data_IF_190192112688
#
_entry.id   IF_190192112688
#
_cell.length_a   1.000
_cell.length_b   1.000
_cell.length_c   1.000
_cell.angle_alpha   90.00
_cell.angle_beta   90.00
_cell.angle_gamma   90.00
#
_symmetry.space_group_name_H-M   'P 1'
#
loop_
_entity.id
_entity.type
_entity.pdbx_description
1 polymer ?
#
# COMPACT_ATOMS: atom_id res chain seq x y z
N UNK A 1 25.94 11.18 -74.08
CA UNK A 1 26.70 10.99 -73.19
C UNK A 1 26.07 10.75 -71.89
N UNK A 2 26.20 9.49 -71.36
CA UNK A 2 25.97 9.00 -69.75
C UNK A 2 26.05 9.75 -69.09
N UNK A 3 25.32 10.08 -67.88
CA UNK A 3 26.44 10.90 -66.43
C UNK A 3 27.35 9.51 -66.08
N UNK A 4 28.49 10.04 -65.76
CA UNK A 4 29.76 9.38 -64.76
C UNK A 4 28.99 8.79 -63.68
N UNK A 5 28.88 7.61 -63.36
CA UNK A 5 28.63 6.87 -61.65
C UNK A 5 29.54 7.53 -60.55
N UNK A 6 30.50 7.79 -61.00
CA UNK A 6 31.43 8.27 -59.78
C UNK A 6 31.62 9.66 -59.45
N UNK A 7 30.42 10.26 -59.40
CA UNK A 7 30.51 11.44 -58.79
C UNK A 7 30.32 11.48 -57.10
N UNK A 8 31.55 11.75 -56.32
CA UNK A 8 30.74 11.69 -54.95
C UNK A 8 30.13 12.59 -54.59
N UNK A 9 29.07 12.14 -53.53
CA UNK A 9 27.76 12.89 -52.48
C UNK A 9 28.52 14.03 -52.36
N UNK A 10 27.45 15.05 -52.54
CA UNK A 10 27.99 16.57 -52.56
C UNK A 10 28.23 16.54 -50.99
N UNK A 11 29.35 17.21 -50.17
CA UNK A 11 29.58 17.48 -48.71
C UNK A 11 28.29 17.57 -47.85
N UNK A 12 27.49 18.41 -48.61
CA UNK A 12 25.74 18.17 -47.73
C UNK A 12 25.02 17.21 -47.51
N UNK A 13 25.13 16.28 -48.50
CA UNK A 13 24.10 15.34 -48.63
C UNK A 13 24.64 14.46 -47.57
N UNK A 14 26.33 14.43 -47.67
CA UNK A 14 27.43 13.36 -46.14
C UNK A 14 27.16 14.04 -45.24
N UNK A 15 26.40 15.15 -44.98
CA UNK A 15 26.75 15.78 -43.84
C UNK A 15 24.95 15.19 -43.15
N UNK A 16 24.24 15.67 -44.16
CA UNK A 16 22.71 15.20 -43.70
C UNK A 16 22.48 13.55 -43.14
N UNK A 17 22.98 12.92 -44.13
CA UNK A 17 23.16 11.24 -43.66
C UNK A 17 23.52 10.87 -42.53
N UNK A 18 24.45 11.54 -42.56
CA UNK A 18 25.65 11.31 -40.67
C UNK A 18 24.53 12.00 -39.51
N UNK A 19 23.76 13.28 -39.85
CA UNK A 19 22.63 13.36 -38.76
C UNK A 19 21.60 12.63 -38.82
N UNK A 20 20.93 12.12 -40.06
CA UNK A 20 20.33 11.53 -40.02
C UNK A 20 20.48 10.09 -39.12
N UNK A 21 21.67 9.57 -39.25
CA UNK A 21 21.71 8.62 -38.41
C UNK A 21 22.24 8.54 -37.19
N UNK A 22 23.04 9.50 -37.00
CA UNK A 22 22.84 9.83 -35.57
C UNK A 22 21.59 9.84 -34.71
N UNK A 23 20.53 10.74 -35.16
CA UNK A 23 19.02 10.76 -34.82
C UNK A 23 17.86 9.86 -34.56
N UNK A 24 18.81 8.80 -35.39
CA UNK A 24 18.10 7.59 -35.45
C UNK A 24 18.43 6.44 -34.29
N UNK A 25 20.13 6.26 -34.21
CA UNK A 25 20.68 6.09 -33.42
C UNK A 25 20.65 6.22 -31.75
N UNK A 26 20.37 7.43 -31.37
CA UNK A 26 20.04 8.35 -30.09
C UNK A 26 18.42 7.77 -29.91
N UNK A 27 17.40 8.04 -31.08
CA UNK A 27 16.53 7.60 -30.71
C UNK A 27 16.17 6.03 -30.20
N UNK A 28 16.54 5.03 -31.31
CA UNK A 28 16.94 4.32 -31.08
C UNK A 28 17.40 4.02 -29.63
N UNK A 29 18.62 4.21 -28.60
CA UNK A 29 18.86 4.09 -27.77
C UNK A 29 18.13 4.54 -26.87
N UNK A 30 17.56 5.92 -26.63
CA UNK A 30 16.25 6.04 -25.69
C UNK A 30 14.97 4.88 -26.00
N UNK A 31 14.67 4.28 -26.88
CA UNK A 31 13.64 3.30 -27.09
C UNK A 31 14.21 2.08 -26.02
N UNK A 32 15.34 1.90 -26.66
CA UNK A 32 15.46 0.60 -26.06
C UNK A 32 16.01 0.81 -24.26
N UNK A 33 16.47 1.50 -23.93
CA UNK A 33 16.88 2.28 -22.54
C UNK A 33 15.39 2.31 -21.63
N UNK A 34 14.25 3.19 -22.18
CA UNK A 34 13.03 3.42 -21.85
C UNK A 34 12.24 1.53 -21.46
N UNK A 35 12.17 0.42 -22.45
CA UNK A 35 12.45 -0.32 -22.38
C UNK A 35 12.76 -1.11 -21.17
N UNK A 36 13.93 -1.16 -20.96
CA UNK A 36 14.70 -1.83 -20.17
C UNK A 36 14.38 -1.88 -18.62
N UNK A 37 14.27 0.13 -18.54
CA UNK A 37 13.84 0.49 -17.29
C UNK A 37 12.20 0.25 -16.96
N UNK A 38 11.88 0.28 -18.24
CA UNK A 38 10.08 0.04 -17.51
C UNK A 38 10.15 -1.88 -17.60
N UNK A 39 10.55 -2.70 -17.96
CA UNK A 39 11.01 -3.89 -17.73
C UNK A 39 11.25 -4.60 -16.34
N UNK A 40 12.60 -3.67 -15.70
CA UNK A 40 13.17 -3.62 -14.55
C UNK A 40 11.89 -3.00 -13.45
N UNK A 41 11.26 -1.95 -13.37
CA UNK A 41 10.61 -1.43 -12.98
C UNK A 41 9.21 -2.72 -12.22
N UNK A 42 8.93 -3.22 -13.75
CA UNK A 42 7.71 -4.21 -13.44
C UNK A 42 8.15 -5.18 -12.89
N UNK A 43 9.59 -5.80 -13.14
CA UNK A 43 10.17 -6.84 -12.21
C UNK A 43 10.00 -6.85 -10.44
N UNK A 44 10.50 -5.14 -10.77
CA UNK A 44 10.72 -4.91 -8.76
C UNK A 44 9.80 -4.50 -8.26
N UNK A 45 8.66 -4.70 -8.91
CA UNK A 45 7.00 -4.34 -8.34
C UNK A 45 6.13 -5.74 -8.04
N UNK A 46 6.49 -6.79 -9.37
CA UNK A 46 6.01 -7.95 -8.88
C UNK A 46 6.95 -8.61 -7.84
N UNK A 47 8.42 -8.38 -7.76
CA UNK A 47 9.23 -9.14 -6.64
C UNK A 47 8.69 -8.79 -5.56
N UNK A 48 8.31 -7.58 -4.93
CA UNK A 48 7.93 -7.17 -4.01
C UNK A 48 6.59 -7.32 -3.77
N UNK A 49 5.15 -7.50 -4.42
CA UNK A 49 4.40 -8.48 -4.01
C UNK A 49 4.42 -9.58 -3.89
N UNK A 50 5.60 -10.24 -4.54
CA UNK A 50 5.72 -11.77 -4.23
C UNK A 50 6.36 -12.18 -3.02
N UNK A 51 7.45 -11.30 -2.17
CA UNK A 51 7.73 -11.27 -0.74
C UNK A 51 6.56 -10.73 0.12
N UNK A 52 5.87 -9.58 -0.38
CA UNK A 52 4.87 -9.42 0.66
C UNK A 52 3.87 -10.48 1.25
N UNK A 53 3.39 -11.32 0.01
CA UNK A 53 2.57 -12.11 -0.03
C UNK A 53 2.96 -13.06 0.81
N UNK A 54 4.44 -13.81 0.53
CA UNK A 54 5.06 -14.50 1.07
C UNK A 54 5.02 -14.37 3.02
N UNK A 55 5.48 -13.19 3.03
CA UNK A 55 5.23 -12.88 4.08
C UNK A 55 4.20 -12.62 5.41
N UNK A 56 3.03 -12.49 4.56
CA UNK A 56 1.61 -12.82 4.99
C UNK A 56 1.39 -14.21 5.35
N UNK A 57 1.39 -14.88 4.42
CA UNK A 57 1.44 -16.63 4.26
C UNK A 57 2.14 -17.32 5.37
N UNK A 58 3.54 -17.04 5.67
CA UNK A 58 3.78 -17.13 7.01
C UNK A 58 3.28 -16.85 8.66
N UNK A 59 2.24 -15.52 8.27
CA UNK A 59 2.05 -14.90 9.65
C UNK A 59 0.85 -15.70 9.73
N UNK A 60 -0.13 -16.22 8.63
CA UNK A 60 -1.67 -16.87 9.00
C UNK A 60 -0.85 -18.12 8.76
N UNK A 61 -0.40 -18.87 8.50
CA UNK A 61 0.14 -20.39 9.33
C UNK A 61 0.62 -20.45 10.52
N UNK A 62 1.40 -19.18 10.90
CA UNK A 62 1.84 -19.36 12.85
C UNK A 62 0.24 -19.39 13.54
N UNK A 63 -0.62 -18.68 12.42
CA UNK A 63 -1.62 -18.04 13.37
C UNK A 63 -3.09 -19.28 13.04
N UNK A 64 -3.01 -20.36 12.51
CA UNK A 64 -4.14 -20.79 12.04
C UNK A 64 -4.64 -21.34 13.21
N UNK A 65 -5.97 -21.16 12.67
CA UNK A 65 -7.48 -21.57 14.10
C UNK A 65 -7.28 -20.15 14.74
N UNK A 66 -6.60 -18.96 14.78
CA UNK A 66 -7.13 -17.66 15.20
C UNK A 66 -8.61 -17.35 14.40
N UNK A 67 -9.57 -16.50 14.83
CA UNK A 67 -10.56 -16.48 14.42
C UNK A 67 -10.87 -14.77 14.81
N UNK A 68 -11.99 -13.80 14.29
CA UNK A 68 -12.61 -12.26 15.10
C UNK A 68 -13.02 -13.11 16.75
N UNK A 69 -12.96 -14.28 17.02
CA UNK A 69 -13.61 -14.39 18.63
C UNK A 69 -12.21 -14.52 19.26
N UNK A 70 -11.24 -15.10 18.45
CA UNK A 70 -9.79 -14.65 19.51
C UNK A 70 -9.66 -13.45 19.49
N UNK A 71 -9.98 -12.29 18.55
CA UNK A 71 -9.19 -11.11 18.64
C UNK A 71 -10.05 -10.69 19.55
N UNK A 72 -11.60 -10.40 19.36
CA UNK A 72 -12.31 -10.05 20.70
C UNK A 72 -12.11 -10.42 21.80
N UNK A 73 -11.26 -11.55 22.43
CA UNK A 73 -11.25 -11.89 23.52
C UNK A 73 -10.04 -11.46 24.34
N UNK A 74 -9.20 -10.34 23.43
CA UNK A 74 -8.06 -9.92 23.61
C UNK A 74 -8.55 -8.56 24.57
N UNK A 75 -9.60 -8.00 24.14
CA UNK A 75 -10.00 -7.04 24.89
C UNK A 75 -11.26 -7.20 26.03
N UNK A 76 -11.09 -6.34 26.86
CA UNK A 76 -11.98 -6.38 27.93
C UNK A 76 -13.44 -5.91 28.03
N UNK A 77 -13.96 -6.95 27.73
CA UNK A 77 -15.54 -6.40 27.18
C UNK A 77 -16.44 -5.54 28.20
N UNK A 78 -16.13 -5.26 29.30
CA UNK A 78 -16.45 -4.17 30.58
C UNK A 78 -16.31 -2.82 29.70
N UNK A 79 -14.82 -2.59 29.44
CA UNK A 79 -14.51 -1.12 28.92
C UNK A 79 -14.62 -0.78 27.40
N UNK A 80 -14.48 -1.97 26.87
CA UNK A 80 -14.16 -1.63 25.50
C UNK A 80 -15.80 -2.21 24.53
N UNK A 81 -16.35 -1.53 23.50
CA UNK A 81 -17.28 -1.63 22.91
C UNK A 81 -17.61 -2.75 21.89
N UNK A 82 -18.12 -3.82 22.11
CA UNK A 82 -17.63 -4.65 21.21
C UNK A 82 -18.08 -4.09 19.52
N UNK A 83 -18.95 -3.13 19.73
CA UNK A 83 -19.32 -2.69 17.94
C UNK A 83 -17.86 -1.93 17.11
N UNK A 84 -17.29 -1.40 18.09
CA UNK A 84 -16.06 -1.07 17.86
C UNK A 84 -14.51 -1.86 17.66
N UNK A 85 -14.74 -3.54 18.17
CA UNK A 85 -13.50 -4.05 17.99
C UNK A 85 -14.57 -4.61 16.92
N UNK A 86 -15.13 -5.18 16.25
CA UNK A 86 -16.01 -5.67 14.97
C UNK A 86 -16.25 -4.37 14.10
N UNK A 87 -15.85 -3.36 14.50
CA UNK A 87 -15.65 -2.07 13.07
C UNK A 87 -14.23 -2.50 13.08
N UNK A 88 -13.59 -1.95 13.75
CA UNK A 88 -11.96 -2.34 13.65
C UNK A 88 -11.63 -3.86 12.47
N UNK A 89 -11.95 -4.96 13.13
CA UNK A 89 -11.56 -5.82 12.64
C UNK A 89 -11.66 -6.00 11.18
N UNK A 90 -12.81 -5.64 10.99
CA UNK A 90 -14.15 -5.54 9.32
C UNK A 90 -13.29 -4.85 8.66
N UNK A 91 -12.53 -3.40 9.03
CA UNK A 91 -11.98 -2.59 8.33
C UNK A 91 -10.76 -2.54 8.23
N UNK A 92 -10.24 -3.31 8.86
CA UNK A 92 -8.63 -4.03 8.66
C UNK A 92 -8.06 -5.17 7.50
N UNK A 93 -9.75 -5.89 7.38
CA UNK A 93 -9.57 -7.09 6.45
C UNK A 93 -9.54 -7.00 5.20
N UNK A 94 -9.35 -5.31 4.32
CA UNK A 94 -9.14 -5.60 3.23
C UNK A 94 -7.65 -5.34 2.58
N UNK A 95 -7.19 -5.03 3.85
CA UNK A 95 -5.93 -4.20 3.97
C UNK A 95 -4.82 -6.09 3.65
N UNK A 96 -5.22 -6.46 5.15
CA UNK A 96 -4.61 -7.68 5.24
C UNK A 96 -5.31 -8.80 4.72
N UNK A 97 -4.95 -9.00 3.24
CA UNK A 97 -5.56 -10.16 2.61
C UNK A 97 -4.47 -10.45 1.85
N UNK A 98 -3.86 -12.01 1.80
CA UNK A 98 -3.17 -12.56 0.23
C UNK A 98 -4.06 -13.09 -0.12
N UNK A 99 -3.30 -14.59 -1.11
CA UNK A 99 -3.69 -15.59 -1.73
C UNK A 99 -4.27 -16.56 -0.92
N UNK A 100 -4.13 -16.90 -0.07
CA UNK A 100 -5.00 -18.03 0.48
C UNK A 100 -5.87 -17.20 1.41
N UNK A 101 -6.72 -15.85 1.33
CA UNK A 101 -7.04 -15.31 2.09
C UNK A 101 -7.22 -14.37 3.19
N UNK A 102 -8.24 -14.36 4.06
CA UNK A 102 -8.10 -13.20 5.39
C UNK A 102 -6.78 -13.40 6.18
N UNK A 103 -5.95 -12.97 6.60
CA UNK A 103 -4.76 -13.00 7.75
C UNK A 103 -5.95 -12.78 8.81
N UNK A 104 -5.39 -13.63 9.86
CA UNK A 104 -5.96 -13.52 11.06
C UNK A 104 -5.53 -12.36 11.88
N UNK A 105 -5.78 -11.00 12.35
CA UNK A 105 -5.45 -10.17 12.79
C UNK A 105 -5.80 -10.03 14.70
N UNK A 106 -4.19 -10.15 14.86
CA UNK A 106 -4.17 -10.09 16.53
C UNK A 106 -4.09 -8.75 16.91
N UNK A 107 -4.82 -8.15 18.30
CA UNK A 107 -4.57 -6.97 18.59
C UNK A 107 -3.44 -6.54 19.15
N UNK A 108 -2.09 -7.23 19.13
CA UNK A 108 -0.44 -7.08 19.56
C UNK A 108 0.20 -6.40 17.99
N UNK A 109 -0.60 -6.80 17.00
CA UNK A 109 -0.29 -6.43 15.51
C UNK A 109 0.11 -5.07 15.35
N UNK A 110 1.31 -5.32 14.56
CA UNK A 110 1.94 -3.88 14.51
C UNK A 110 1.37 -3.15 13.25
N UNK A 111 0.65 -1.83 13.23
CA UNK A 111 0.30 -1.67 11.97
C UNK A 111 0.93 -1.42 10.67
N UNK A 112 2.03 -1.00 10.92
CA UNK A 112 3.22 -0.53 9.91
C UNK A 112 4.23 -2.00 9.62
N UNK A 113 4.41 -2.23 10.82
CA UNK A 113 5.40 -3.75 10.38
C UNK A 113 4.66 -4.97 10.56
N UNK A 114 3.97 -5.16 10.74
CA UNK A 114 3.14 -6.46 10.34
C UNK A 114 2.30 -6.69 9.21
N UNK A 115 1.29 -5.06 9.12
CA UNK A 115 0.43 -5.46 8.43
C UNK A 115 0.57 -4.48 7.88
N UNK A 116 1.75 -4.12 7.47
CA UNK A 116 1.92 -2.77 6.29
C UNK A 116 1.12 -1.60 5.83
N UNK A 117 0.27 -1.19 6.75
CA UNK A 117 -0.68 0.21 6.87
C UNK A 117 0.08 1.39 7.47
N UNK A 118 -0.03 2.34 6.20
CA UNK A 118 1.11 3.42 6.96
C UNK A 118 -0.31 4.75 7.75
N UNK A 119 0.54 5.40 7.98
CA UNK A 119 -0.16 6.03 8.79
C UNK A 119 -1.11 7.25 8.40
N UNK A 120 -0.98 7.28 6.98
CA UNK A 120 -2.12 7.80 6.29
C UNK A 120 -3.52 6.79 5.72
N UNK A 121 -3.17 6.05 5.44
CA UNK A 121 -4.30 5.01 5.72
C UNK A 121 -5.13 4.47 7.10
N UNK A 122 -4.22 4.37 8.11
CA UNK A 122 -4.98 4.39 9.37
C UNK A 122 -5.79 5.96 9.84
N UNK A 123 -5.43 7.03 9.47
CA UNK A 123 -6.10 8.26 9.08
C UNK A 123 -7.72 7.71 8.92
N UNK A 124 -7.31 7.46 7.58
CA UNK A 124 -8.85 6.93 6.87
C UNK A 124 -9.43 5.93 7.49
N UNK A 125 -9.02 5.30 7.98
CA UNK A 125 -9.45 3.81 8.63
C UNK A 125 -9.88 4.69 9.88
N UNK A 126 -9.80 5.89 10.88
CA UNK A 126 -10.07 6.32 12.02
C UNK A 126 -11.52 6.61 11.65
N UNK A 127 -11.33 7.64 10.97
CA UNK A 127 -12.32 8.18 10.53
C UNK A 127 -13.80 7.35 9.78
N UNK A 128 -13.62 6.47 8.82
CA UNK A 128 -14.67 5.61 8.62
C UNK A 128 -15.37 4.60 9.51
N UNK A 129 -14.16 4.22 10.39
CA UNK A 129 -14.50 3.66 11.64
C UNK A 129 -15.54 4.62 12.91
N UNK A 130 -14.81 5.44 12.76
CA UNK A 130 -15.73 6.43 13.51
C UNK A 130 -17.27 6.57 13.42
N UNK A 131 -17.34 6.88 12.07
CA UNK A 131 -18.65 7.66 11.87
C UNK A 131 -19.51 6.10 11.96
N UNK A 132 -18.82 4.86 11.51
CA UNK A 132 -19.77 4.18 11.48
C UNK A 132 -20.03 3.41 13.16
N UNK A 133 -19.35 3.47 13.62
CA UNK A 133 -19.75 3.13 15.65
C UNK A 133 -20.16 4.73 15.87
N UNK A 134 -20.51 5.80 15.42
CA UNK A 134 -20.69 6.45 15.91
C UNK A 134 -20.05 7.22 17.22
N UNK A 135 -18.56 7.56 16.81
CA UNK A 135 -17.67 8.34 18.04
C UNK A 135 -17.24 10.04 17.11
N UNK A 136 -17.42 10.94 17.33
CA UNK A 136 -16.74 12.07 17.33
C UNK A 136 -15.26 12.27 17.74
N UNK A 137 -14.30 13.11 16.44
CA UNK A 137 -13.09 13.16 16.45
C UNK A 137 -12.93 14.60 16.69
N UNK A 138 -13.93 15.17 16.58
CA UNK A 138 -13.87 17.06 16.97
C UNK A 138 -12.58 17.55 17.98
N UNK A 139 -12.71 16.24 19.07
CA UNK A 139 -11.27 16.60 20.55
C UNK A 139 -10.32 15.55 20.11
N UNK A 140 -10.14 14.82 19.27
CA UNK A 140 -9.42 13.43 19.12
C UNK A 140 -8.10 13.78 19.42
N UNK A 141 -7.29 15.45 19.20
CA UNK A 141 -6.28 15.83 20.23
C UNK A 141 -5.86 15.55 21.82
N UNK A 142 -7.39 15.47 22.24
CA UNK A 142 -7.86 15.55 23.85
C UNK A 142 -7.25 13.74 24.40
N UNK A 143 -7.60 13.10 23.26
CA UNK A 143 -7.28 11.75 23.49
C UNK A 143 -5.69 10.76 24.18
N UNK A 144 -5.97 10.46 25.12
CA UNK A 144 -4.08 10.19 25.65
C UNK A 144 -3.65 9.07 24.52
N UNK A 145 -4.13 8.27 23.94
CA UNK A 145 -3.23 7.36 22.86
C UNK A 145 -3.68 8.55 21.21
N UNK A 146 -3.46 9.80 21.49
CA UNK A 146 -3.47 10.34 20.21
C UNK A 146 -2.17 10.35 19.65
N UNK A 147 -1.42 10.12 18.66
CA UNK A 147 -0.34 10.47 17.75
C UNK A 147 0.71 8.80 18.29
N UNK A 148 0.01 8.03 19.23
CA UNK A 148 0.49 6.85 19.67
C UNK A 148 -0.08 5.68 19.23
N UNK A 149 -0.52 5.41 18.40
CA UNK A 149 -1.68 4.84 17.64
C UNK A 149 -0.78 3.49 16.62
N UNK A 150 0.24 2.33 17.01
CA UNK A 150 1.04 1.81 16.97
C UNK A 150 0.48 0.61 16.31
N UNK A 151 -0.66 -0.12 17.17
CA UNK A 151 -1.04 -1.25 17.07
C UNK A 151 -2.20 -1.57 16.93
N UNK A 152 -2.71 -2.52 16.47
CA UNK A 152 -4.94 -2.61 16.19
C UNK A 152 -5.11 -2.49 17.35
N UNK A 153 -4.83 -3.36 18.36
CA UNK A 153 -4.91 -3.03 20.33
C UNK A 153 -5.26 -1.54 20.50
N UNK A 154 -4.20 -0.48 20.48
CA UNK A 154 -4.05 0.91 20.92
C UNK A 154 -4.85 1.53 19.22
N UNK A 155 -5.15 0.98 18.59
CA UNK A 155 -7.02 1.65 17.57
C UNK A 155 -8.03 1.76 17.85
N UNK A 156 -8.01 0.24 18.44
CA UNK A 156 -9.14 -0.35 19.31
C UNK A 156 -9.31 0.42 20.52
N UNK A 157 -8.71 0.94 21.22
CA UNK A 157 -8.53 1.57 22.67
C UNK A 157 -8.60 3.25 22.06
N UNK A 158 -7.91 3.80 21.40
CA UNK A 158 -8.16 5.13 21.21
C UNK A 158 -10.00 5.61 20.42
N UNK A 159 -10.48 5.01 19.94
CA UNK A 159 -11.69 4.81 19.29
C UNK A 159 -13.19 4.83 20.45
N UNK A 160 -12.65 3.89 21.39
CA UNK A 160 -12.94 3.60 22.64
C UNK A 160 -13.16 4.80 23.67
N UNK A 161 -12.15 5.51 23.35
CA UNK A 161 -11.85 6.76 24.72
C UNK A 161 -12.30 8.25 23.71
N UNK A 162 -12.71 8.28 22.28
CA UNK A 162 -13.61 8.97 21.73
C UNK A 162 -14.93 9.21 22.28
N UNK A 163 -15.33 10.69 22.16
CA UNK A 163 -16.78 10.64 22.96
C UNK A 163 -17.86 10.15 22.01
N UNK A 164 -19.01 9.93 22.05
CA UNK A 164 -20.25 9.32 21.18
C UNK A 164 -20.98 10.63 20.74
N UNK A 165 -21.60 10.53 19.71
CA UNK A 165 -22.14 11.64 19.38
C UNK A 165 -23.08 11.51 19.41
N UNK A 166 -23.61 12.97 20.26
CA UNK A 166 -25.21 12.74 20.75
C UNK A 166 -26.20 12.50 19.77
N UNK A 167 -27.18 12.12 19.82
CA UNK A 167 -28.19 11.92 18.64
C UNK A 167 -28.90 13.33 19.05
N UNK A 168 -28.99 13.91 18.36
CA UNK A 168 -29.53 16.02 18.56
C UNK A 168 -31.00 15.18 17.97
#
# INVERSE_FOLDING_TARGET
MPPDPTQPLSALVRTVLVLLGAGLLLLLYFYVSARVLFGAFVLLTVSLQILDDRRLRRLAAARNGESICSFARSFDRRRVDPWIIRAVHEELQPYCRFRGGPLPIRASDDLEEDLGIDGEDVSDMVEVIARRTGRSLESAETNPLYGQVHTVGELVLFLTCQPRIRAA
#
